data_IF_299176892337
#
_entry.id   IF_299176892337
#
_cell.length_a   1.000
_cell.length_b   1.000
_cell.length_c   1.000
_cell.angle_alpha   90.00
_cell.angle_beta   90.00
_cell.angle_gamma   90.00
#
_symmetry.space_group_name_H-M   'P 1'
#
loop_
_entity.id
_entity.type
_entity.pdbx_description
1 polymer ?
#
# COMPACT_ATOMS: atom_id res chain seq x y z
N UNK A 1 31.92 60.88 31.02
CA UNK A 1 32.07 59.31 30.41
C UNK A 1 30.94 58.40 29.66
N UNK A 2 31.20 58.58 28.23
CA UNK A 2 30.62 57.62 27.08
C UNK A 2 29.47 57.35 27.06
N UNK A 3 28.47 57.25 25.98
CA UNK A 3 28.56 57.74 24.72
C UNK A 3 28.86 56.35 22.92
N UNK A 4 27.74 56.57 22.77
CA UNK A 4 27.86 56.27 21.57
C UNK A 4 26.99 54.15 21.75
N UNK A 5 26.76 53.55 20.79
CA UNK A 5 26.16 53.62 19.10
C UNK A 5 25.25 53.08 18.81
N UNK A 6 24.49 53.30 17.17
CA UNK A 6 23.71 52.18 17.27
C UNK A 6 23.60 50.45 16.75
N UNK A 7 22.77 50.14 16.04
CA UNK A 7 22.48 49.33 14.93
C UNK A 7 21.81 47.87 15.33
N UNK A 8 21.09 48.03 14.34
CA UNK A 8 20.35 46.19 13.55
C UNK A 8 20.66 44.94 13.74
N UNK A 9 19.98 44.13 13.28
CA UNK A 9 19.71 42.89 13.06
C UNK A 9 20.50 41.62 13.53
N UNK A 10 20.63 40.40 13.67
CA UNK A 10 20.94 39.56 13.26
C UNK A 10 19.82 38.27 13.78
N UNK A 11 19.36 37.29 12.91
CA UNK A 11 19.12 36.33 13.07
C UNK A 11 19.70 34.98 13.83
N UNK A 12 19.35 34.60 14.49
CA UNK A 12 19.68 32.76 14.18
C UNK A 12 18.83 31.84 14.66
N UNK A 13 18.44 31.14 13.00
CA UNK A 13 17.57 30.04 12.72
C UNK A 13 18.46 28.93 13.06
N UNK A 14 18.27 28.10 13.65
CA UNK A 14 18.94 26.42 13.78
C UNK A 14 17.47 25.77 14.84
N UNK A 15 16.38 25.41 14.81
CA UNK A 15 16.33 24.04 14.10
C UNK A 15 14.87 23.46 13.94
N UNK A 16 14.68 22.67 12.67
CA UNK A 16 14.75 21.21 12.59
C UNK A 16 13.25 20.71 13.39
N UNK A 17 12.17 21.40 12.63
CA UNK A 17 11.22 20.00 12.86
C UNK A 17 9.90 20.68 12.57
N UNK A 18 9.25 21.09 11.46
CA UNK A 18 7.70 21.61 11.32
C UNK A 18 7.18 20.14 10.11
N UNK A 19 5.99 19.36 9.81
CA UNK A 19 5.89 18.56 8.78
C UNK A 19 5.83 19.27 7.19
N UNK A 20 6.40 19.12 6.39
CA UNK A 20 6.07 19.50 4.76
C UNK A 20 5.16 18.24 4.55
N UNK A 21 3.52 19.18 4.75
CA UNK A 21 2.64 18.12 4.22
C UNK A 21 2.89 18.69 2.56
N UNK A 22 3.64 17.81 1.32
CA UNK A 22 3.19 18.03 0.14
C UNK A 22 2.41 18.06 -0.27
N UNK A 23 1.41 19.05 -0.69
CA UNK A 23 0.29 19.72 -0.88
C UNK A 23 0.17 18.58 -2.46
N UNK A 24 0.93 18.65 -2.89
CA UNK A 24 1.20 17.84 -4.51
C UNK A 24 1.09 16.34 -4.58
N UNK A 25 0.92 15.45 -3.59
CA UNK A 25 1.45 13.83 -3.35
C UNK A 25 0.14 13.49 -3.25
N UNK A 26 -0.33 12.26 -4.32
CA UNK A 26 -1.43 11.57 -4.23
C UNK A 26 -1.21 9.98 -4.13
N UNK A 27 -1.52 9.79 -2.84
CA UNK A 27 -1.05 8.74 -2.52
C UNK A 27 -2.05 7.30 -2.95
N UNK A 28 -1.85 6.25 -4.23
CA UNK A 28 -3.10 5.45 -4.37
C UNK A 28 -2.97 4.02 -3.49
N UNK A 29 -4.15 3.82 -2.81
CA UNK A 29 -4.39 2.80 -2.22
C UNK A 29 -5.33 1.63 -3.00
N UNK A 30 -5.29 0.70 -2.41
CA UNK A 30 -6.06 -0.76 -2.88
C UNK A 30 -7.28 -0.44 -2.71
N UNK A 31 -8.46 0.78 -2.55
CA UNK A 31 -9.83 0.43 -3.09
C UNK A 31 -10.39 1.60 -3.75
N UNK A 32 -11.64 0.76 -4.48
CA UNK A 32 -12.90 1.52 -4.75
C UNK A 32 -12.95 2.70 -5.65
N UNK A 33 -11.71 3.49 -5.69
CA UNK A 33 -12.32 4.35 -6.85
C UNK A 33 -11.97 4.48 -8.13
N UNK A 34 -12.57 4.89 -8.99
CA UNK A 34 -12.49 4.42 -10.66
C UNK A 34 -11.13 5.28 -10.88
N UNK A 35 -10.22 5.19 -12.09
CA UNK A 35 -9.09 5.02 -12.45
C UNK A 35 -9.19 6.50 -12.73
N UNK A 36 -10.06 7.49 -13.53
CA UNK A 36 -9.96 8.54 -14.07
C UNK A 36 -10.39 9.69 -12.64
N UNK A 37 -10.75 9.17 -11.55
CA UNK A 37 -11.09 9.94 -10.11
C UNK A 37 -9.23 10.03 -9.82
N UNK A 38 -8.53 9.79 -10.03
CA UNK A 38 -6.78 9.75 -9.76
C UNK A 38 -6.04 10.92 -10.71
N UNK A 39 -6.50 10.65 -12.18
CA UNK A 39 -6.25 11.15 -13.55
C UNK A 39 -6.79 12.61 -13.28
N UNK A 40 -8.14 12.99 -13.21
CA UNK A 40 -8.44 14.08 -12.90
C UNK A 40 -8.01 14.94 -11.26
N UNK A 41 -7.65 13.66 -10.61
CA UNK A 41 -6.93 14.93 -9.22
C UNK A 41 -5.39 14.94 -9.94
N UNK A 42 -4.76 14.05 -10.22
CA UNK A 42 -3.58 14.58 -11.05
C UNK A 42 -3.61 16.15 -11.62
N UNK A 43 -4.24 15.78 -12.76
CA UNK A 43 -4.71 17.13 -13.73
C UNK A 43 -4.84 18.47 -12.69
N UNK A 44 -5.42 18.28 -11.62
CA UNK A 44 -5.69 19.68 -10.57
C UNK A 44 -4.63 19.68 -10.01
N UNK A 45 -3.82 18.62 -9.29
CA UNK A 45 -2.88 18.69 -8.72
C UNK A 45 -1.39 19.91 -9.78
N UNK A 46 -1.40 19.66 -10.74
CA UNK A 46 -0.28 19.79 -11.82
C UNK A 46 -0.84 21.39 -12.23
N UNK A 47 -2.25 21.37 -12.09
CA UNK A 47 -2.34 23.04 -12.45
C UNK A 47 -1.95 23.99 -11.27
N UNK A 48 -2.21 23.33 -10.06
CA UNK A 48 -1.44 24.14 -8.52
C UNK A 48 -0.11 24.12 -8.52
N UNK A 49 0.52 22.81 -8.34
CA UNK A 49 1.87 22.91 -7.98
C UNK A 49 2.83 22.55 -9.09
N UNK A 50 2.24 22.68 -10.38
CA UNK A 50 3.63 22.23 -11.51
C UNK A 50 3.96 20.92 -11.57
N UNK A 51 4.09 20.11 -10.36
CA UNK A 51 4.24 18.42 -10.74
C UNK A 51 3.63 17.62 -9.87
N UNK A 52 3.30 16.90 -9.96
CA UNK A 52 2.58 16.03 -9.16
C UNK A 52 3.45 14.55 -8.75
N UNK A 53 3.11 14.23 -7.48
CA UNK A 53 3.93 12.91 -6.72
C UNK A 53 3.03 11.62 -6.41
N UNK A 54 3.00 10.78 -7.60
CA UNK A 54 2.09 9.71 -6.98
C UNK A 54 2.62 8.16 -6.48
N UNK A 55 2.28 8.12 -5.20
CA UNK A 55 2.93 6.88 -4.61
C UNK A 55 1.87 5.65 -4.24
N UNK A 56 2.12 4.71 -4.60
CA UNK A 56 1.77 3.10 -4.13
C UNK A 56 2.62 2.34 -3.63
N UNK A 57 1.86 1.13 -3.48
CA UNK A 57 1.96 0.51 -2.45
C UNK A 57 1.66 -0.82 -2.35
N UNK A 58 2.33 -2.12 -2.71
CA UNK A 58 2.01 -3.40 -3.61
C UNK A 58 1.21 -3.21 -4.68
N UNK A 59 -0.33 -4.05 -5.07
CA UNK A 59 -0.90 -4.15 -5.67
C UNK A 59 -1.52 -2.63 -6.21
N UNK A 60 -1.29 -1.62 -5.64
CA UNK A 60 -1.80 -0.57 -5.87
C UNK A 60 -0.76 0.53 -7.13
N UNK A 61 0.44 -0.18 -7.22
CA UNK A 61 1.46 -0.10 -8.02
C UNK A 61 0.88 -0.06 -9.38
N UNK A 62 0.71 -0.77 -10.23
CA UNK A 62 -0.43 -0.68 -11.16
C UNK A 62 -1.13 0.38 -11.68
N UNK A 63 -1.70 0.71 -10.99
CA UNK A 63 -2.84 1.57 -11.17
C UNK A 63 -2.01 3.08 -11.09
N UNK A 64 -0.88 3.16 -10.51
CA UNK A 64 -0.19 4.17 -10.35
C UNK A 64 0.62 4.49 -11.43
N UNK A 65 1.71 3.52 -11.79
CA UNK A 65 1.89 3.11 -13.52
C UNK A 65 1.15 3.59 -14.67
N UNK A 66 -0.54 2.90 -14.64
CA UNK A 66 -1.12 3.54 -15.44
C UNK A 66 -1.68 4.77 -15.89
N UNK A 67 -1.34 5.52 -14.48
CA UNK A 67 -2.28 6.95 -14.62
C UNK A 67 -0.88 7.72 -15.13
N UNK A 68 0.41 7.18 -14.47
CA UNK A 68 1.82 8.35 -14.83
C UNK A 68 1.57 7.86 -16.68
N UNK A 69 1.32 7.14 -17.57
CA UNK A 69 1.39 6.62 -18.89
C UNK A 69 -0.14 7.38 -19.30
N UNK A 70 -0.92 7.75 -18.36
CA UNK A 70 -2.54 8.16 -19.22
C UNK A 70 -1.50 9.70 -19.55
N UNK A 71 -1.47 10.63 -18.48
CA UNK A 71 -0.41 11.28 -18.31
C UNK A 71 0.21 11.66 -19.40
N UNK A 72 1.63 10.76 -18.75
CA UNK A 72 2.19 11.11 -20.31
C UNK A 72 2.28 10.98 -22.19
N UNK A 73 1.34 10.00 -21.98
CA UNK A 73 0.76 9.59 -23.36
C UNK A 73 -0.03 10.84 -23.80
N UNK A 74 -1.01 11.31 -23.37
CA UNK A 74 -1.56 12.19 -23.44
C UNK A 74 -1.17 13.62 -23.39
N UNK A 75 0.34 13.66 -23.35
CA UNK A 75 1.38 14.81 -23.32
C UNK A 75 0.83 15.97 -22.96
N UNK A 76 0.59 15.28 -21.34
CA UNK A 76 -0.15 16.66 -20.48
C UNK A 76 1.53 16.30 -19.46
N UNK A 77 2.10 15.21 -19.40
CA UNK A 77 3.09 15.37 -18.25
C UNK A 77 4.50 14.82 -18.54
N UNK A 78 5.48 14.95 -17.72
CA UNK A 78 6.85 14.58 -18.31
C UNK A 78 7.27 13.82 -17.25
N UNK A 79 7.92 13.01 -17.60
CA UNK A 79 9.05 11.91 -16.01
C UNK A 79 9.78 12.55 -15.87
N UNK A 80 9.65 13.10 -13.70
CA UNK A 80 10.76 13.21 -13.23
C UNK A 80 11.77 12.81 -12.66
N UNK A 81 11.11 11.94 -11.48
CA UNK A 81 11.45 10.69 -11.11
C UNK A 81 10.94 9.58 -10.94
N UNK A 82 11.71 8.16 -10.82
CA UNK A 82 10.69 7.06 -10.85
C UNK A 82 11.75 6.58 -9.28
N UNK A 83 10.88 6.09 -8.45
CA UNK A 83 11.69 5.60 -7.50
C UNK A 83 11.08 4.44 -6.48
N UNK A 84 11.48 3.36 -6.21
CA UNK A 84 10.97 2.05 -6.03
C UNK A 84 11.68 2.03 -4.52
N UNK A 85 11.13 0.87 -3.60
CA UNK A 85 11.67 0.71 -2.35
C UNK A 85 10.47 -0.47 -2.13
N UNK A 86 11.59 -1.00 -1.34
CA UNK A 86 10.87 -2.61 -0.53
C UNK A 86 10.78 -1.62 0.70
N UNK A 87 9.35 -1.95 1.29
CA UNK A 87 9.46 -1.18 2.55
C UNK A 87 8.90 -2.42 3.64
N UNK A 88 9.64 -1.93 4.50
CA UNK A 88 9.42 -2.69 5.63
C UNK A 88 8.14 -1.97 7.11
N UNK A 89 7.00 -2.10 6.80
CA UNK A 89 6.12 -1.56 7.46
C UNK A 89 6.59 -1.31 9.40
N UNK A 90 7.32 -0.32 9.10
CA UNK A 90 6.96 0.49 10.97
C UNK A 90 5.90 0.08 11.68
N UNK A 91 5.59 -0.71 12.27
CA UNK A 91 4.84 -1.15 13.12
C UNK A 91 5.05 0.25 14.22
N UNK A 92 4.53 0.95 13.93
CA UNK A 92 4.75 2.59 15.21
C UNK A 92 3.92 1.52 16.42
N UNK A 93 4.63 1.52 17.81
CA UNK A 93 4.09 0.91 18.96
C UNK A 93 3.82 2.11 19.91
N UNK A 94 3.18 3.09 19.52
CA UNK A 94 2.97 4.52 19.64
C UNK A 94 1.34 4.38 20.64
N UNK A 95 2.01 4.26 22.01
CA UNK A 95 0.44 3.57 22.76
C UNK A 95 -0.56 4.51 23.12
N UNK A 96 -1.85 3.69 22.79
CA UNK A 96 -2.96 4.37 23.25
C UNK A 96 -3.77 2.93 23.48
N UNK A 97 -4.90 2.98 24.85
CA UNK A 97 -5.51 1.57 25.49
C UNK A 97 -6.48 1.82 24.26
N UNK A 98 -6.17 1.35 22.95
CA UNK A 98 -7.48 1.29 21.72
C UNK A 98 -8.18 0.03 22.25
N UNK A 99 -9.64 0.24 22.48
CA UNK A 99 -10.59 -1.07 22.52
C UNK A 99 -10.28 -2.36 21.27
N UNK A 100 -9.68 -3.42 21.53
CA UNK A 100 -9.04 -4.51 20.20
C UNK A 100 -10.69 -4.95 19.27
N UNK A 101 -10.58 -4.81 18.82
CA UNK A 101 -11.55 -5.09 17.51
C UNK A 101 -11.66 -6.84 17.72
N UNK A 102 -12.58 -7.31 17.80
CA UNK A 102 -12.92 -8.87 17.47
C UNK A 102 -12.07 -9.33 16.14
N UNK A 103 -10.83 -9.58 16.37
CA UNK A 103 -10.11 -10.31 15.24
C UNK A 103 -10.49 -11.33 14.64
N UNK A 104 -10.52 -11.36 13.31
CA UNK A 104 -11.24 -12.15 12.00
C UNK A 104 -9.82 -12.95 11.82
N UNK A 105 -9.33 -14.16 11.10
CA UNK A 105 -8.20 -14.77 9.87
C UNK A 105 -9.41 -15.75 9.10
N UNK A 106 -8.27 -15.43 7.73
CA UNK A 106 -8.85 -15.89 6.27
C UNK A 106 -7.50 -16.40 5.93
N UNK A 107 -8.02 -17.29 4.94
CA UNK A 107 -7.26 -17.49 3.77
C UNK A 107 -7.84 -18.54 2.42
N UNK A 108 -6.91 -18.35 1.56
CA UNK A 108 -7.35 -19.11 -0.10
C UNK A 108 -6.43 -20.00 0.04
N UNK A 109 -6.99 -21.40 -0.20
CA UNK A 109 -5.85 -22.75 -0.93
C UNK A 109 -6.39 -22.81 -2.39
N UNK A 110 -5.13 -22.85 -2.84
CA UNK A 110 -5.38 -23.18 -4.48
C UNK A 110 -4.37 -24.13 -5.23
N UNK A 111 -5.07 -24.11 -6.34
CA UNK A 111 -3.77 -25.45 -7.19
C UNK A 111 -2.50 -24.78 -8.06
N UNK A 112 -1.95 -25.12 -8.89
CA UNK A 112 -0.98 -25.15 -9.65
C UNK A 112 -1.49 -23.82 -10.54
N UNK A 113 -2.89 -24.17 -10.98
CA UNK A 113 -3.59 -23.03 -11.72
C UNK A 113 -4.46 -21.71 -11.44
N UNK A 114 -4.02 -21.80 -10.12
CA UNK A 114 -4.47 -20.61 -9.32
C UNK A 114 -5.80 -20.78 -8.72
N UNK A 115 -6.60 -21.90 -9.42
CA UNK A 115 -8.24 -22.47 -8.75
C UNK A 115 -8.57 -22.60 -7.29
N UNK A 116 -9.29 -22.01 -6.70
CA UNK A 116 -9.80 -22.20 -5.49
C UNK A 116 -10.27 -23.18 -5.16
N UNK A 117 -9.38 -24.36 -4.31
CA UNK A 117 -9.60 -25.43 -4.08
C UNK A 117 -10.24 -24.83 -2.51
N UNK A 118 -10.22 -24.19 -1.73
CA UNK A 118 -11.10 -24.06 -0.19
C UNK A 118 -10.65 -22.68 -0.42
N UNK A 119 -12.01 -22.00 0.87
CA UNK A 119 -11.14 -20.38 1.64
C UNK A 119 -12.01 -21.32 3.55
N UNK A 120 -10.96 -20.56 4.37
CA UNK A 120 -11.35 -20.49 5.56
C UNK A 120 -11.61 -18.92 5.84
N UNK A 121 -12.60 -18.54 7.05
CA UNK A 121 -12.58 -17.14 7.73
C UNK A 121 -13.06 -17.52 9.35
N UNK A 122 -13.21 -17.16 10.01
CA UNK A 122 -13.24 -17.44 11.31
C UNK A 122 -12.66 -16.04 12.17
N UNK A 123 -13.46 -15.85 13.61
CA UNK A 123 -13.11 -15.20 14.63
C UNK A 123 -11.89 -15.77 15.33
N UNK A 124 -10.59 -15.64 15.74
CA UNK A 124 -9.93 -15.10 16.85
C UNK A 124 -9.91 -14.62 17.84
N UNK A 125 -11.10 -13.66 18.33
CA UNK A 125 -10.83 -13.25 19.13
C UNK A 125 -10.04 -11.82 19.22
N UNK A 126 -9.86 -11.21 20.34
CA UNK A 126 -9.10 -10.09 20.62
C UNK A 126 -7.83 -10.05 20.56
N UNK A 127 -6.62 -10.11 20.05
CA UNK A 127 -5.30 -10.24 20.00
C UNK A 127 -4.72 -9.36 19.37
N UNK A 128 -3.11 -9.06 19.05
CA UNK A 128 -2.11 -8.19 17.98
C UNK A 128 -2.56 -8.73 16.88
N UNK A 129 -2.10 -7.57 15.60
CA UNK A 129 -2.19 -8.06 14.29
C UNK A 129 -1.46 -9.75 14.08
N UNK A 130 0.28 -8.97 14.69
CA UNK A 130 1.27 -10.48 14.16
C UNK A 130 0.53 -11.76 14.76
N UNK A 131 -0.41 -11.49 15.88
CA UNK A 131 -0.88 -13.12 16.71
C UNK A 131 -1.92 -13.58 15.77
N UNK A 132 -2.82 -12.59 14.88
CA UNK A 132 -3.54 -12.89 13.77
C UNK A 132 -2.96 -13.70 12.83
N UNK A 133 -1.81 -12.68 12.61
CA UNK A 133 -1.29 -13.44 11.01
C UNK A 133 -0.69 -14.77 11.33
N UNK A 134 0.14 -15.02 12.48
CA UNK A 134 0.33 -16.41 12.83
C UNK A 134 -0.64 -17.41 12.67
N UNK A 135 -1.69 -17.30 13.19
CA UNK A 135 -2.93 -18.24 13.70
C UNK A 135 -3.54 -18.13 11.88
N UNK A 136 -3.66 -17.19 11.40
CA UNK A 136 -4.13 -17.90 10.07
C UNK A 136 -2.98 -18.37 9.53
N UNK A 137 -1.64 -18.68 9.16
CA UNK A 137 -0.85 -19.19 8.70
C UNK A 137 -0.94 -21.08 9.81
N UNK A 138 -0.86 -21.17 10.81
CA UNK A 138 -1.37 -22.16 10.95
C UNK A 138 -2.40 -22.71 11.08
N UNK A 139 -3.71 -22.66 10.70
CA UNK A 139 -4.58 -22.33 10.36
C UNK A 139 -4.71 -23.17 8.42
N UNK A 140 -4.38 -21.96 7.71
CA UNK A 140 -4.01 -22.96 6.26
C UNK A 140 -3.12 -23.57 6.46
N UNK A 141 -1.93 -24.14 7.51
CA UNK A 141 -1.35 -25.55 7.39
C UNK A 141 -2.82 -26.40 8.36
N UNK A 142 -3.35 -26.25 8.89
CA UNK A 142 -4.15 -27.22 9.20
C UNK A 142 -5.48 -27.54 8.30
N UNK A 143 -6.15 -26.68 7.69
CA UNK A 143 -6.77 -26.84 6.46
C UNK A 143 -6.12 -27.75 5.27
N UNK A 144 -5.07 -27.55 5.06
CA UNK A 144 -4.07 -28.68 3.68
C UNK A 144 -3.91 -30.06 4.34
N UNK A 145 -3.42 -29.70 5.84
CA UNK A 145 -2.83 -30.98 6.32
C UNK A 145 -4.42 -32.12 6.07
N UNK A 146 -5.35 -31.04 6.75
CA UNK A 146 -6.80 -31.55 6.73
C UNK A 146 -7.71 -32.21 5.34
N UNK A 147 -7.17 -31.68 3.88
CA UNK A 147 -7.60 -31.88 2.97
C UNK A 147 -7.18 -33.07 2.41
N UNK A 148 -7.34 -33.69 1.33
CA UNK A 148 -6.48 -34.67 0.58
C UNK A 148 -5.33 -34.19 -0.39
N UNK A 149 -5.33 -32.63 -0.69
CA UNK A 149 -4.01 -32.19 -1.07
C UNK A 149 -2.30 -32.82 -0.53
N UNK A 150 -2.68 -32.98 0.88
CA UNK A 150 -1.98 -33.03 2.26
C UNK A 150 -1.12 -34.52 1.66
N UNK A 151 -1.60 -35.13 0.56
CA UNK A 151 -1.14 -36.13 0.02
C UNK A 151 -0.32 -36.22 -1.69
N UNK A 152 -1.10 -35.42 -2.10
CA UNK A 152 -0.94 -35.01 -4.01
C UNK A 152 0.11 -34.03 -4.41
N UNK A 153 0.70 -32.90 -3.01
CA UNK A 153 2.04 -32.52 -3.27
C UNK A 153 2.42 -31.53 -2.62
N UNK A 154 3.38 -30.92 -2.80
CA UNK A 154 4.05 -29.71 -1.52
C UNK A 154 3.00 -28.70 -1.18
N UNK A 155 2.77 -28.33 -0.44
CA UNK A 155 2.04 -26.91 -0.39
C UNK A 155 3.47 -25.54 -0.39
N UNK A 156 2.81 -24.43 -0.69
CA UNK A 156 3.78 -22.99 -0.82
C UNK A 156 2.58 -22.71 0.34
N UNK A 157 3.26 -21.86 0.99
CA UNK A 157 2.69 -20.70 2.01
C UNK A 157 2.87 -19.42 1.57
N UNK A 158 1.77 -18.49 1.33
CA UNK A 158 2.20 -17.25 0.96
C UNK A 158 1.76 -16.33 2.11
N UNK A 159 2.84 -15.33 2.20
CA UNK A 159 2.01 -14.05 3.55
C UNK A 159 2.85 -13.06 2.89
N UNK A 160 1.65 -11.97 3.37
CA UNK A 160 2.31 -10.65 3.11
C UNK A 160 2.53 -9.98 4.47
N UNK A 161 2.92 -11.04 5.72
CA UNK A 161 3.80 -10.35 6.68
C UNK A 161 5.48 -11.09 7.01
N UNK A 162 6.42 -10.17 6.21
CA UNK A 162 7.58 -10.56 6.21
C UNK A 162 8.41 -11.36 7.70
N UNK A 163 7.81 -10.08 9.01
CA UNK A 163 7.97 -10.22 10.42
C UNK A 163 7.57 -12.06 10.34
N UNK A 164 6.24 -12.02 10.18
CA UNK A 164 6.12 -13.64 10.25
C UNK A 164 6.69 -14.74 9.78
N UNK A 165 6.86 -14.76 8.53
CA UNK A 165 7.90 -15.52 7.93
C UNK A 165 9.01 -15.25 8.80
N UNK A 166 9.83 -14.73 8.91
CA UNK A 166 11.22 -14.22 9.48
C UNK A 166 11.20 -14.96 11.11
N UNK A 167 10.27 -14.85 11.58
CA UNK A 167 10.27 -15.66 13.03
C UNK A 167 9.52 -16.89 12.86
N UNK A 168 8.76 -17.71 11.78
CA UNK A 168 8.70 -19.03 11.62
C UNK A 168 10.51 -19.43 10.86
N UNK A 169 10.80 -18.60 9.73
CA UNK A 169 12.18 -19.13 10.08
C UNK A 169 13.75 -19.12 10.63
N UNK A 170 13.54 -18.00 11.69
CA UNK A 170 14.07 -18.11 12.62
C UNK A 170 13.40 -17.84 13.57
N UNK A 171 13.23 -18.83 14.69
CA UNK A 171 12.07 -19.24 16.05
C UNK A 171 12.58 -17.98 16.96
N UNK A 172 13.93 -18.60 16.87
CA UNK A 172 14.75 -17.45 18.08
C UNK A 172 14.69 -15.84 17.81
N UNK A 173 14.00 -15.56 17.31
CA UNK A 173 13.59 -13.99 16.72
C UNK A 173 12.39 -13.55 17.24
N UNK A 174 11.43 -14.48 17.29
CA UNK A 174 10.08 -14.42 18.29
C UNK A 174 10.15 -13.72 19.51
N UNK A 175 8.96 -13.28 19.66
CA UNK A 175 8.50 -13.10 21.35
C UNK A 175 7.82 -13.81 22.13
N UNK A 176 8.66 -13.58 23.12
CA UNK A 176 8.15 -15.01 23.79
C UNK A 176 6.91 -15.46 24.36
N UNK A 177 5.81 -14.61 23.77
CA UNK A 177 3.79 -14.74 24.08
C UNK A 177 3.73 -15.47 22.97
N UNK A 178 5.21 -15.39 21.54
CA UNK A 178 4.12 -16.29 20.53
C UNK A 178 5.36 -17.40 19.95
N UNK A 179 5.97 -17.79 20.82
CA UNK A 179 7.13 -18.49 20.59
C UNK A 179 6.97 -19.88 20.36
N UNK A 180 5.85 -20.54 21.21
CA UNK A 180 4.70 -21.84 21.50
C UNK A 180 4.04 -21.83 20.19
N UNK A 181 3.69 -20.90 19.19
CA UNK A 181 3.02 -21.07 18.06
C UNK A 181 4.04 -20.87 16.89
N UNK A 182 4.90 -20.41 16.88
CA UNK A 182 5.91 -20.16 16.00
C UNK A 182 7.07 -21.86 16.05
N UNK A 183 7.16 -22.18 16.98
CA UNK A 183 8.21 -23.60 17.22
C UNK A 183 6.84 -24.68 16.79
N UNK A 184 5.89 -24.53 16.93
CA UNK A 184 4.05 -25.38 16.18
C UNK A 184 4.39 -25.50 14.86
N UNK A 185 4.57 -23.78 14.11
CA UNK A 185 4.59 -24.17 13.08
C UNK A 185 5.90 -24.41 12.18
N UNK A 186 6.88 -24.27 12.50
CA UNK A 186 7.87 -24.01 12.21
C UNK A 186 8.22 -25.63 12.43
N UNK A 187 7.81 -26.88 13.31
CA UNK A 187 7.90 -28.08 13.37
C UNK A 187 7.05 -28.62 12.09
N UNK A 188 6.19 -28.10 11.06
CA UNK A 188 5.25 -28.46 10.34
C UNK A 188 6.24 -28.24 9.28
N UNK A 189 6.49 -27.21 9.13
CA UNK A 189 7.20 -26.68 8.07
C UNK A 189 8.83 -27.62 7.93
N UNK A 190 9.54 -28.11 8.76
CA UNK A 190 10.80 -28.68 8.06
C UNK A 190 10.03 -30.25 7.74
N UNK A 191 8.76 -30.87 8.66
CA UNK A 191 8.43 -32.05 8.23
C UNK A 191 8.11 -32.75 6.72
N UNK A 192 8.31 -31.14 5.89
CA UNK A 192 7.39 -31.11 4.85
C UNK A 192 8.42 -30.39 3.75
N UNK A 193 9.39 -29.48 3.43
CA UNK A 193 9.36 -29.06 2.47
C UNK A 193 8.41 -27.91 2.01
N UNK A 194 7.93 -26.84 2.94
CA UNK A 194 7.15 -26.19 2.47
C UNK A 194 7.70 -25.04 2.48
N UNK A 195 7.72 -24.16 1.11
CA UNK A 195 8.38 -22.90 1.19
C UNK A 195 7.67 -21.55 1.59
N UNK A 196 7.40 -21.16 2.48
CA UNK A 196 6.63 -19.64 2.91
C UNK A 196 7.50 -18.67 1.95
N UNK A 197 6.63 -17.61 1.23
CA UNK A 197 6.82 -16.37 0.29
C UNK A 197 6.27 -15.44 0.94
N UNK A 198 7.30 -14.91 1.24
CA UNK A 198 6.83 -13.55 2.00
C UNK A 198 6.68 -12.62 0.46
N UNK A 199 5.58 -11.91 0.67
CA UNK A 199 5.23 -10.98 -0.76
C UNK A 199 5.80 -9.77 -0.18
N UNK A 200 6.84 -9.71 -0.74
CA UNK A 200 8.00 -7.80 -0.51
C UNK A 200 6.85 -6.98 -0.78
N UNK A 201 6.91 -5.96 -0.02
CA UNK A 201 5.73 -5.27 -0.19
C UNK A 201 6.34 -3.78 -0.84
N UNK A 202 6.83 -3.50 -2.02
CA UNK A 202 7.41 -2.70 -3.22
C UNK A 202 6.22 -1.03 -3.11
N UNK A 203 6.58 -0.01 -2.62
CA UNK A 203 6.93 1.08 -2.73
C UNK A 203 7.46 1.92 -4.17
N UNK A 204 6.14 2.33 -4.81
CA UNK A 204 6.43 3.32 -5.64
C UNK A 204 6.11 4.69 -5.80
N UNK A 205 7.31 5.51 -5.80
CA UNK A 205 7.17 6.86 -5.76
C UNK A 205 7.29 7.66 -7.70
N UNK A 206 6.21 8.07 -7.70
CA UNK A 206 6.66 8.89 -9.42
C UNK A 206 6.15 10.38 -9.60
N UNK A 207 7.42 11.08 -9.69
CA UNK A 207 6.94 12.31 -9.98
C UNK A 207 6.83 12.75 -11.36
N UNK A 208 5.70 13.55 -11.82
CA UNK A 208 5.82 13.94 -13.10
C UNK A 208 5.85 15.56 -12.76
N UNK A 209 6.38 15.89 -13.84
CA UNK A 209 6.43 17.21 -13.89
C UNK A 209 5.04 17.66 -14.93
N UNK A 210 4.51 19.00 -15.13
CA UNK A 210 3.98 19.29 -16.40
C UNK A 210 4.84 19.71 -17.34
N UNK A 211 4.30 19.36 -18.56
CA UNK A 211 4.74 19.00 -20.33
C UNK A 211 4.76 20.48 -21.04
N UNK A 212 5.34 21.29 -21.64
CA UNK A 212 5.05 22.36 -21.98
C UNK A 212 3.49 22.49 -22.93
N UNK A 213 2.61 21.76 -23.15
CA UNK A 213 1.66 21.24 -24.04
C UNK A 213 0.82 21.00 -23.05
N UNK A 214 0.60 21.12 -21.61
CA UNK A 214 -0.56 21.19 -20.52
C UNK A 214 -1.16 22.04 -20.21
N UNK A 215 -1.14 23.36 -20.86
CA UNK A 215 -1.85 24.54 -20.24
C UNK A 215 -2.94 24.85 -22.17
N UNK A 216 -2.17 24.60 -23.11
CA UNK A 216 -2.75 23.99 -24.34
C UNK A 216 -4.44 23.16 -24.06
N UNK A 217 -3.75 21.74 -23.45
CA UNK A 217 -4.34 20.54 -23.87
C UNK A 217 -5.80 20.75 -22.76
N UNK A 218 -5.26 21.39 -21.54
CA UNK A 218 -6.25 21.58 -20.67
C UNK A 218 -7.41 22.86 -21.08
N UNK A 219 -6.77 23.78 -21.85
CA UNK A 219 -7.67 24.31 -22.21
C UNK A 219 -8.74 24.22 -23.37
N UNK A 220 -8.09 22.99 -24.13
CA UNK A 220 -8.60 22.36 -25.55
C UNK A 220 -9.97 21.73 -24.75
N UNK A 221 -9.65 21.04 -23.62
CA UNK A 221 -10.45 19.99 -22.76
C UNK A 221 -11.62 20.62 -21.85
N UNK A 222 -12.06 22.15 -21.99
CA UNK A 222 -12.45 23.01 -21.07
C UNK A 222 -13.48 23.36 -22.32
N UNK A 223 -13.68 23.09 -23.47
CA UNK A 223 -14.65 23.27 -24.44
C UNK A 223 -15.66 22.14 -24.70
N UNK A 224 -15.09 20.87 -24.48
CA UNK A 224 -15.79 19.24 -24.50
C UNK A 224 -16.73 19.43 -23.23
N UNK A 225 -16.57 19.71 -21.81
CA UNK A 225 -16.90 20.04 -20.71
C UNK A 225 -18.56 20.37 -21.47
N UNK A 226 -18.32 21.26 -22.30
CA UNK A 226 -20.04 21.98 -22.29
C UNK A 226 -20.71 21.67 -23.35
N UNK A 227 -20.39 19.72 -23.68
CA UNK A 227 -21.21 18.79 -24.49
C UNK A 227 -21.87 18.04 -24.19
N UNK A 228 -21.82 17.62 -23.14
CA UNK A 228 -21.83 16.08 -21.88
C UNK A 228 -22.88 16.65 -21.22
N UNK A 229 -23.28 18.25 -21.08
CA UNK A 229 -24.80 18.61 -20.16
C UNK A 229 -25.67 18.09 -21.11
N UNK A 230 -26.19 16.89 -21.47
CA UNK A 230 -27.33 16.51 -22.11
C UNK A 230 -28.64 16.64 -21.49
N UNK A 231 -29.52 17.05 -22.01
CA UNK A 231 -30.71 17.59 -21.32
C UNK A 231 -31.48 16.45 -21.59
N UNK A 232 -32.37 16.13 -20.19
CA UNK A 232 -33.36 14.70 -20.10
C UNK A 232 -34.60 15.69 -20.73
N UNK A 233 -35.08 15.09 -21.91
CA UNK A 233 -36.30 15.51 -22.47
C UNK A 233 -36.77 13.73 -22.29
N UNK A 234 -38.42 14.62 -21.15
CA UNK A 234 -38.96 13.55 -21.40
C UNK A 234 -40.22 14.05 -22.62
N UNK A 235 -40.20 12.40 -23.41
CA UNK A 235 -41.37 12.04 -24.62
C UNK A 235 -42.48 11.51 -23.58
N UNK A 236 -43.90 12.32 -23.39
CA UNK A 236 -44.90 11.03 -22.99
C UNK A 236 -45.72 11.33 -24.20
N UNK A 237 -46.08 10.50 -24.91
CA UNK A 237 -47.66 10.43 -25.19
C UNK A 237 -48.50 9.95 -24.07
#
# INVERSE_FOLDING_TARGET
MEGITEGVNNLNITDSSASNNKKNRIQVSNTKKPLFFYVNLAKRYMQQYDEVELSALGMAIATVVTIAEILKNNGLAVEKKIMTSTVDMREEYGGRPVQKAKGGIGGVLKDSNCSILASFSMGVGPGPPMLAELKAIKQGIDVFLSSEWATKGRLILESDCRKAVDWILIPISAPTFCSSLVEEIGAYLSARVLCILSREVYYIEIVLGKSEKFDELMAATAEDDYIMTGRAEILLP
#
